data_IF_992934750616
#
_entry.id   IF_992934750616
#
_cell.length_a   1.000
_cell.length_b   1.000
_cell.length_c   1.000
_cell.angle_alpha   90.00
_cell.angle_beta   90.00
_cell.angle_gamma   90.00
#
_symmetry.space_group_name_H-M   'P 1'
#
loop_
_entity.id
_entity.type
_entity.pdbx_description
1 polymer ?
#
# COMPACT_ATOMS: atom_id res chain seq x y z
N UNK A 1 13.18 -3.57 -24.35
CA UNK A 1 14.59 -3.12 -23.59
C UNK A 1 14.70 -3.44 -22.42
N UNK A 2 16.05 -3.51 -22.08
CA UNK A 2 15.98 -4.39 -21.02
C UNK A 2 15.94 -3.56 -19.70
N UNK A 3 15.59 -3.89 -18.65
CA UNK A 3 15.40 -2.95 -17.33
C UNK A 3 16.23 -2.11 -17.00
N UNK A 4 17.76 -2.62 -17.28
CA UNK A 4 18.49 -1.87 -17.18
C UNK A 4 18.98 -0.73 -17.52
N UNK A 5 18.40 -0.92 -19.23
CA UNK A 5 18.48 -0.11 -20.35
C UNK A 5 17.74 1.37 -19.96
N UNK A 6 16.62 0.73 -19.62
CA UNK A 6 15.44 2.05 -19.00
C UNK A 6 15.81 2.47 -17.78
N UNK A 7 16.77 2.76 -16.82
CA UNK A 7 17.34 3.04 -15.89
C UNK A 7 18.46 4.40 -15.97
N UNK A 8 19.27 3.69 -17.33
CA UNK A 8 20.14 5.03 -17.89
C UNK A 8 19.22 6.08 -18.60
N UNK A 9 17.65 6.00 -18.58
CA UNK A 9 17.64 6.89 -19.52
C UNK A 9 17.31 8.35 -18.56
N UNK A 10 17.46 9.40 -18.78
CA UNK A 10 17.55 11.12 -18.60
C UNK A 10 16.35 11.26 -17.68
N UNK A 11 16.58 11.44 -16.41
CA UNK A 11 15.22 12.05 -15.57
C UNK A 11 14.91 13.30 -15.66
N UNK A 12 13.93 13.75 -16.12
CA UNK A 12 13.55 15.05 -15.85
C UNK A 12 13.32 15.37 -14.60
N UNK A 13 14.50 16.55 -14.00
CA UNK A 13 14.42 16.89 -12.35
C UNK A 13 13.21 17.20 -12.01
N UNK A 14 12.70 18.03 -12.93
CA UNK A 14 11.16 19.14 -12.65
C UNK A 14 9.75 18.01 -11.83
N UNK A 15 9.77 17.11 -12.84
CA UNK A 15 9.04 15.51 -12.57
C UNK A 15 9.14 15.01 -11.38
N UNK A 16 10.40 14.99 -10.30
CA UNK A 16 10.48 14.11 -9.43
C UNK A 16 9.72 14.56 -8.41
N UNK A 17 10.17 15.81 -7.64
CA UNK A 17 9.06 16.28 -6.54
C UNK A 17 7.56 16.46 -6.92
N UNK A 18 7.06 16.26 -8.35
CA UNK A 18 5.40 16.25 -8.16
C UNK A 18 5.26 15.22 -7.82
N UNK A 19 6.03 13.48 -8.47
CA UNK A 19 5.92 12.29 -8.18
C UNK A 19 5.95 12.13 -6.76
N UNK A 20 7.20 12.81 -6.08
CA UNK A 20 7.23 12.30 -4.79
C UNK A 20 5.81 13.00 -4.24
N UNK A 21 5.40 14.20 -4.14
CA UNK A 21 4.19 15.02 -3.30
C UNK A 21 2.85 14.33 -3.25
N UNK A 22 2.77 13.73 -4.50
CA UNK A 22 1.51 12.96 -4.90
C UNK A 22 2.06 11.48 -4.52
N UNK A 23 2.51 10.51 -4.99
CA UNK A 23 2.94 9.58 -3.60
C UNK A 23 2.54 9.59 -2.27
N UNK A 24 3.50 10.66 -1.78
CA UNK A 24 3.07 11.01 -0.28
C UNK A 24 1.94 10.86 0.26
N UNK A 25 1.32 12.13 -0.60
CA UNK A 25 -0.04 12.73 -0.47
C UNK A 25 -1.35 11.14 0.11
N UNK A 26 -0.72 10.65 -1.60
CA UNK A 26 -2.14 9.56 -2.03
C UNK A 26 -2.09 8.17 -0.83
N UNK A 27 -0.15 7.77 -0.80
CA UNK A 27 -0.33 7.02 0.53
C UNK A 27 -1.10 7.50 1.86
N UNK A 28 -0.46 8.38 2.35
CA UNK A 28 -1.39 8.90 3.58
C UNK A 28 -2.89 9.02 3.38
N UNK A 29 -2.92 9.81 2.83
CA UNK A 29 -4.58 9.73 2.47
C UNK A 29 -5.72 8.62 2.54
N UNK A 30 -4.68 7.77 1.21
CA UNK A 30 -5.40 5.93 0.88
C UNK A 30 -4.61 5.26 2.05
N UNK A 31 -4.22 5.18 2.99
CA UNK A 31 -3.74 4.42 3.95
C UNK A 31 -4.76 4.41 4.99
N UNK A 32 -4.55 5.61 5.66
CA UNK A 32 -5.96 6.45 6.68
C UNK A 32 -7.14 6.09 5.93
N UNK A 33 -7.73 6.43 5.22
CA UNK A 33 -8.94 6.47 4.67
C UNK A 33 -9.25 4.57 4.67
N UNK A 34 -8.71 4.12 3.74
CA UNK A 34 -8.85 2.59 3.57
C UNK A 34 -8.75 1.91 5.13
N UNK A 35 -7.81 2.37 6.06
CA UNK A 35 -7.47 1.69 7.33
C UNK A 35 -8.72 1.68 8.37
N UNK A 36 -9.43 3.40 8.05
CA UNK A 36 -10.94 3.59 8.38
C UNK A 36 -11.86 3.24 8.61
N UNK A 37 -12.23 2.74 7.09
CA UNK A 37 -13.57 1.98 6.54
C UNK A 37 -13.20 0.58 6.91
N UNK A 38 -11.81 0.10 6.80
CA UNK A 38 -12.06 -1.12 7.31
C UNK A 38 -12.16 -1.37 8.14
N UNK A 39 -11.62 -0.54 9.70
CA UNK A 39 -12.16 -0.63 11.02
C UNK A 39 -13.10 -0.66 10.69
N UNK A 40 -14.63 0.42 10.20
CA UNK A 40 -15.81 0.30 10.82
C UNK A 40 -16.05 -0.93 9.75
N UNK A 41 -16.29 -1.48 9.02
CA UNK A 41 -16.44 -2.51 8.06
C UNK A 41 -16.57 -4.10 9.43
N UNK A 42 -15.28 -4.02 9.69
CA UNK A 42 -14.71 -5.58 10.40
C UNK A 42 -15.70 -4.95 11.73
N UNK A 43 -15.91 -3.86 12.36
CA UNK A 43 -16.43 -3.94 13.66
C UNK A 43 -17.56 -3.69 13.65
N UNK A 44 -18.79 -3.26 12.63
CA UNK A 44 -19.91 -3.02 12.42
C UNK A 44 -20.93 -4.01 11.53
N UNK A 45 -19.88 -4.90 10.50
CA UNK A 45 -20.50 -5.72 9.56
C UNK A 45 -19.99 -6.99 9.22
N UNK A 46 -18.68 -6.95 10.12
CA UNK A 46 -18.17 -8.51 10.21
C UNK A 46 -17.86 -8.93 8.65
N UNK A 47 -17.44 -7.92 7.67
CA UNK A 47 -17.12 -8.51 6.61
C UNK A 47 -15.83 -7.40 6.40
N UNK A 48 -14.71 -7.88 4.91
CA UNK A 48 -14.12 -7.48 4.67
C UNK A 48 -14.23 -6.55 2.89
N UNK A 49 -13.70 -5.44 2.78
CA UNK A 49 -13.67 -4.91 1.38
C UNK A 49 -12.48 -4.62 1.14
N UNK A 50 -11.15 -5.16 2.12
CA UNK A 50 -9.70 -4.69 1.54
C UNK A 50 -9.70 -5.06 0.55
N UNK A 51 -9.88 -5.88 -0.39
CA UNK A 51 -9.25 -5.99 -1.61
C UNK A 51 -9.67 -4.73 -2.61
N UNK A 52 -10.57 -4.76 -2.45
CA UNK A 52 -11.68 -4.06 -3.31
C UNK A 52 -11.08 -2.40 -3.19
N UNK A 53 -11.02 -2.22 -1.99
CA UNK A 53 -10.36 -0.81 -1.58
C UNK A 53 -8.73 -0.58 -1.78
N UNK A 54 -8.01 -1.49 -1.85
CA UNK A 54 -6.64 -1.63 -2.58
C UNK A 54 -6.58 -1.39 -3.80
N UNK A 55 -7.10 -2.43 -4.44
CA UNK A 55 -7.04 -2.35 -5.95
C UNK A 55 -7.59 -0.67 -6.13
N UNK A 56 -8.63 -0.37 -5.73
CA UNK A 56 -9.05 0.79 -6.47
C UNK A 56 -7.71 2.07 -5.62
N UNK A 57 -7.61 1.80 -4.91
CA UNK A 57 -6.18 2.78 -4.26
C UNK A 57 -4.95 2.38 -5.00
N UNK A 58 -4.67 1.38 -5.72
CA UNK A 58 -3.25 1.12 -6.66
C UNK A 58 -3.80 1.88 -7.79
N UNK A 59 -4.97 1.53 -8.36
CA UNK A 59 -5.41 2.62 -9.56
C UNK A 59 -5.07 4.00 -9.51
N UNK A 60 -5.56 4.39 -8.56
CA UNK A 60 -5.98 5.91 -8.27
C UNK A 60 -4.06 6.36 -8.20
N UNK A 61 -3.66 5.15 -7.08
CA UNK A 61 -2.24 6.39 -6.70
C UNK A 61 -1.27 6.29 -8.13
N UNK A 62 -1.49 5.23 -9.16
CA UNK A 62 -0.74 4.90 -10.10
C UNK A 62 -1.17 5.68 -11.29
N UNK A 63 -2.43 6.18 -11.39
CA UNK A 63 -2.81 7.62 -12.25
C UNK A 63 -2.42 8.87 -12.06
N UNK A 64 -2.41 8.68 -10.38
CA UNK A 64 -1.89 10.46 -10.11
C UNK A 64 -0.16 10.49 -10.52
N UNK A 65 0.13 9.23 -10.00
CA UNK A 65 1.71 9.76 -10.75
C UNK A 65 2.03 9.50 -12.32
N UNK A 66 1.45 9.02 -12.75
CA UNK A 66 1.45 8.90 -14.10
C UNK A 66 1.04 10.78 -14.62
N UNK A 67 0.15 11.31 -14.19
CA UNK A 67 -0.41 12.62 -14.50
C UNK A 67 0.72 13.62 -13.71
N UNK A 68 1.66 13.19 -12.98
CA UNK A 68 2.58 14.24 -12.20
C UNK A 68 3.88 14.81 -13.22
N UNK A 69 4.24 13.42 -14.17
CA UNK A 69 5.34 13.64 -14.88
C UNK A 69 5.37 13.96 -16.72
N UNK A 70 5.95 14.12 -17.23
CA UNK A 70 5.67 14.48 -18.53
C UNK A 70 6.46 13.63 -19.06
N UNK A 71 7.70 13.29 -18.47
CA UNK A 71 8.34 11.97 -19.62
C UNK A 71 8.52 10.89 -18.83
N UNK A 72 8.41 9.81 -19.54
CA UNK A 72 8.22 8.58 -18.84
C UNK A 72 9.78 8.18 -18.62
N UNK A 73 10.02 8.09 -17.13
CA UNK A 73 11.07 7.37 -16.66
C UNK A 73 10.89 6.20 -15.53
N UNK A 74 11.71 5.17 -15.47
CA UNK A 74 11.12 3.92 -14.71
C UNK A 74 10.87 4.08 -13.53
N UNK A 75 11.96 5.15 -12.87
CA UNK A 75 11.78 4.99 -11.49
C UNK A 75 10.27 5.59 -10.77
N UNK A 76 9.49 6.46 -11.88
CA UNK A 76 8.30 6.77 -11.39
C UNK A 76 7.45 5.57 -11.29
N UNK A 77 7.72 4.38 -11.83
CA UNK A 77 7.11 3.10 -11.35
C UNK A 77 7.29 2.77 -10.35
N UNK A 78 8.52 2.09 -10.16
CA UNK A 78 9.16 1.83 -8.73
C UNK A 78 8.77 2.74 -7.78
N UNK A 79 8.61 4.18 -7.84
CA UNK A 79 8.02 5.25 -6.56
C UNK A 79 6.79 4.61 -6.60
N UNK A 80 5.59 4.53 -7.51
CA UNK A 80 4.44 3.92 -7.46
C UNK A 80 4.14 2.43 -6.47
N UNK A 81 5.18 1.74 -7.05
CA UNK A 81 5.00 0.62 -6.07
C UNK A 81 5.69 0.41 -4.46
N UNK A 82 6.65 1.03 -4.74
CA UNK A 82 6.89 2.19 -3.06
C UNK A 82 5.80 2.46 -2.08
N UNK A 83 4.98 3.54 -2.82
CA UNK A 83 4.10 4.35 -2.49
C UNK A 83 2.56 3.62 -2.07
N UNK A 84 2.68 2.45 -2.64
CA UNK A 84 1.51 1.40 -2.61
C UNK A 84 1.87 0.61 -1.77
N UNK A 85 3.06 0.03 -1.08
CA UNK A 85 3.72 -0.50 0.05
C UNK A 85 3.26 0.08 1.21
N UNK A 86 3.79 1.17 1.09
CA UNK A 86 3.59 2.19 2.36
C UNK A 86 2.19 2.54 2.83
N UNK A 87 1.50 2.63 1.71
CA UNK A 87 0.00 2.92 1.99
C UNK A 87 -0.94 1.84 2.23
N UNK A 88 -0.40 0.23 2.34
CA UNK A 88 -0.65 -1.04 2.49
C UNK A 88 -0.23 -0.51 4.04
N UNK A 89 1.00 -0.24 4.60
CA UNK A 89 2.05 -0.66 5.80
C UNK A 89 0.54 0.70 6.65
N UNK A 90 0.22 1.87 6.23
CA UNK A 90 -0.47 2.63 6.55
C UNK A 90 -1.74 2.26 7.06
N UNK A 91 -2.58 1.73 6.26
CA UNK A 91 -3.40 0.82 6.39
C UNK A 91 -3.54 0.04 7.56
N UNK A 92 -2.87 -0.67 7.54
CA UNK A 92 -2.78 -1.91 9.21
C UNK A 92 -2.25 -0.86 10.23
N UNK A 93 -1.27 -0.18 10.37
CA UNK A 93 -1.13 0.83 11.26
C UNK A 93 -2.69 1.62 11.64
N UNK A 94 -3.62 2.38 10.79
CA UNK A 94 -4.68 2.72 10.99
C UNK A 94 -5.69 1.67 11.25
N UNK A 95 -5.83 0.75 10.98
CA UNK A 95 -7.02 -0.69 11.28
C UNK A 95 -6.37 -0.98 12.54
N UNK A 96 -5.28 -1.46 12.84
CA UNK A 96 -5.16 -1.97 14.36
C UNK A 96 -4.56 -0.57 15.42
N UNK A 97 -4.65 0.56 15.21
CA UNK A 97 -4.75 1.34 16.11
C UNK A 97 -6.06 2.04 16.26
N UNK A 98 -7.24 1.81 15.88
CA UNK A 98 -8.87 2.13 15.73
C UNK A 98 -9.43 0.94 16.54
N UNK A 99 -9.17 -0.39 16.30
CA UNK A 99 -9.62 -1.82 17.08
C UNK A 99 -9.03 -1.46 18.14
N UNK A 100 -7.72 -1.64 18.47
CA UNK A 100 -7.41 -1.20 20.00
C UNK A 100 -7.76 -0.20 20.91
N UNK A 101 -8.14 1.30 20.17
CA UNK A 101 -8.59 2.36 20.60
C UNK A 101 -10.08 2.05 21.02
N UNK A 102 -10.95 1.00 20.58
CA UNK A 102 -12.52 0.47 20.97
C UNK A 102 -12.05 -0.20 21.80
N UNK A 103 -11.40 -0.79 21.57
CA UNK A 103 -11.00 -2.34 23.04
C UNK A 103 -10.61 -1.61 24.40
N UNK A 104 -10.16 -0.34 24.40
CA UNK A 104 -9.55 0.22 25.73
C UNK A 104 -8.38 -0.57 26.02
N UNK A 105 -7.44 -0.97 24.73
CA UNK A 105 -6.17 -1.93 25.25
C UNK A 105 -5.05 -0.96 24.72
N UNK A 106 -4.90 0.03 24.23
CA UNK A 106 -3.69 1.31 24.18
C UNK A 106 -2.89 0.89 25.06
N UNK A 107 -1.98 -0.06 25.31
CA UNK A 107 -0.64 -0.11 26.08
C UNK A 107 0.03 0.42 25.24
N UNK A 108 1.82 0.43 26.00
CA UNK A 108 2.87 0.75 25.06
C UNK A 108 3.48 -0.39 24.11
N UNK A 109 3.20 -1.28 24.16
CA UNK A 109 3.38 -3.02 24.28
C UNK A 109 2.65 -2.94 22.90
N UNK A 110 1.05 -2.63 22.50
CA UNK A 110 0.35 -2.68 21.48
C UNK A 110 0.33 -1.70 20.49
N UNK A 111 1.27 -0.80 21.18
CA UNK A 111 1.68 0.90 20.00
C UNK A 111 2.55 0.39 19.14
N UNK A 112 3.85 -0.56 19.84
CA UNK A 112 5.56 -0.88 19.85
C UNK A 112 4.42 -2.11 18.36
N UNK A 113 3.43 -2.85 18.50
CA UNK A 113 2.69 -3.92 17.92
C UNK A 113 2.92 -3.59 16.60
N UNK A 114 1.91 -2.20 16.42
CA UNK A 114 1.10 -1.84 15.70
C UNK A 114 2.10 -0.89 14.66
N UNK A 115 2.90 -0.24 14.98
CA UNK A 115 3.95 0.35 14.61
C UNK A 115 5.35 -0.55 14.08
N UNK A 116 4.94 -1.94 13.86
CA UNK A 116 5.92 -2.53 13.56
C UNK A 116 5.98 -3.36 11.71
N UNK A 117 6.51 -2.77 10.93
CA UNK A 117 6.26 -3.16 9.30
C UNK A 117 6.32 -4.85 8.91
N UNK A 118 6.80 -5.53 10.21
CA UNK A 118 7.14 -6.83 10.20
C UNK A 118 5.90 -7.70 9.95
N UNK A 119 4.76 -7.34 11.46
CA UNK A 119 3.38 -7.54 11.91
C UNK A 119 2.32 -7.09 10.27
N UNK A 120 2.66 -5.75 9.88
CA UNK A 120 1.94 -5.59 8.39
C UNK A 120 2.14 -6.23 7.51
N UNK A 121 2.97 -6.90 7.07
CA UNK A 121 3.58 -7.60 6.35
C UNK A 121 3.77 -9.42 6.48
N UNK A 122 3.08 -9.79 7.47
CA UNK A 122 3.50 -10.76 8.04
C UNK A 122 2.71 -12.25 7.33
N UNK A 123 1.59 -11.51 6.35
CA UNK A 123 1.20 -12.47 5.35
C UNK A 123 1.89 -13.03 4.41
N UNK A 124 2.97 -12.44 3.80
CA UNK A 124 3.92 -12.90 2.93
C UNK A 124 5.37 -13.60 3.49
N UNK A 125 5.16 -14.22 4.88
CA UNK A 125 6.00 -14.88 5.68
C UNK A 125 5.72 -16.41 4.87
N UNK A 126 6.61 -16.75 4.29
CA UNK A 126 6.46 -18.03 4.33
C UNK A 126 6.75 -19.49 5.24
N UNK A 127 7.58 -18.71 6.37
CA UNK A 127 6.70 -19.50 7.54
C UNK A 127 6.25 -19.97 8.68
N UNK A 128 5.47 -19.00 7.99
CA UNK A 128 4.21 -18.64 9.17
C UNK A 128 3.23 -20.02 9.01
N UNK A 129 3.05 -20.20 10.08
CA UNK A 129 2.40 -21.34 10.20
C UNK A 129 0.68 -21.25 9.55
N UNK A 130 0.22 -20.01 9.10
CA UNK A 130 -1.48 -20.00 8.20
C UNK A 130 -0.67 -19.12 6.69
N UNK A 131 0.43 -19.53 6.28
CA UNK A 131 0.65 -19.28 4.99
C UNK A 131 0.37 -19.75 3.59
N UNK A 132 -0.55 -21.03 3.82
CA UNK A 132 -0.66 -21.48 3.23
C UNK A 132 -2.43 -21.78 3.26
N UNK A 133 -3.13 -20.88 4.05
CA UNK A 133 -4.49 -21.11 4.27
C UNK A 133 -5.07 -20.21 2.88
N UNK A 134 -6.09 -20.46 2.26
CA UNK A 134 -6.82 -20.05 1.47
C UNK A 134 -7.10 -18.48 1.75
N UNK A 135 -7.07 -18.36 2.33
CA UNK A 135 -7.45 -16.55 2.69
C UNK A 135 -6.26 -15.55 2.90
N UNK A 136 -5.41 -16.19 3.44
CA UNK A 136 -3.27 -15.71 3.37
C UNK A 136 -3.39 -15.83 1.64
N UNK A 137 -3.54 -16.68 1.10
CA UNK A 137 -3.06 -17.34 -0.56
C UNK A 137 -4.19 -15.91 -0.97
N UNK A 138 -5.40 -15.51 -1.24
CA UNK A 138 -6.29 -14.33 -1.56
C UNK A 138 -5.45 -13.08 -1.15
N UNK A 139 -5.13 -12.86 -0.01
CA UNK A 139 -4.06 -11.24 0.34
C UNK A 139 -2.76 -11.74 -0.46
N UNK A 140 -2.07 -12.28 -0.28
CA UNK A 140 -0.66 -12.66 -1.38
C UNK A 140 -1.32 -12.30 -2.98
N UNK A 141 -2.59 -12.85 -3.40
CA UNK A 141 -2.53 -12.90 -4.60
C UNK A 141 -2.84 -10.90 -4.80
N UNK A 142 -4.19 -10.60 -4.33
CA UNK A 142 -4.76 -9.25 -4.55
C UNK A 142 -3.35 -8.47 -3.85
N UNK A 143 -2.41 -8.55 -3.29
CA UNK A 143 -1.64 -7.84 -2.77
C UNK A 143 -0.92 -7.36 -4.17
N UNK A 144 -0.37 -8.68 -4.64
CA UNK A 144 0.58 -8.85 -5.90
C UNK A 144 -0.39 -7.42 -7.42
N UNK A 145 -1.36 -8.12 -7.62
CA UNK A 145 -2.40 -7.50 -7.91
C UNK A 145 -2.17 -5.81 -7.92
N UNK A 146 -2.36 -5.76 -6.45
CA UNK A 146 -1.74 -4.08 -6.07
C UNK A 146 -0.71 -3.76 -6.88
N UNK A 147 0.03 -4.50 -6.88
CA UNK A 147 1.74 -4.19 -7.12
C UNK A 147 1.89 -3.98 -8.70
N UNK A 148 0.89 -4.87 -9.32
CA UNK A 148 1.31 -5.11 -10.54
C UNK A 148 0.24 -3.68 -11.12
N UNK A 149 -0.68 -3.55 -10.74
CA UNK A 149 -1.46 -1.62 -10.92
C UNK A 149 -0.34 -0.79 -10.92
N UNK A 150 -0.16 -1.01 -9.74
CA UNK A 150 0.71 -0.03 -9.37
C UNK A 150 1.58 0.29 -10.25
N UNK A 151 2.72 -0.74 -10.69
CA UNK A 151 3.64 -0.51 -11.66
C UNK A 151 3.26 0.07 -13.06
N UNK A 152 2.48 -1.21 -13.58
CA UNK A 152 1.62 -1.30 -14.70
C UNK A 152 1.15 0.04 -15.32
N UNK A 153 0.19 0.92 -14.59
CA UNK A 153 -0.48 2.22 -14.80
C UNK A 153 0.09 3.43 -14.58
N UNK A 154 1.08 3.00 -13.59
CA UNK A 154 2.21 4.93 -13.76
C UNK A 154 3.53 4.44 -14.80
N UNK A 155 3.51 3.76 -15.79
CA UNK A 155 3.96 3.81 -17.17
C UNK A 155 3.39 4.72 -18.01
#
# INVERSE_FOLDING_TARGET
MKIIDQFKESIRENDIMPVIRQGIFMSIVGGLLIGSIQMLFVYMFQFSLLWLMLFVFAYQLAKRIRYAYTEYHILFSVLSVFFFIFGYYLYNTTLYFGLFSLSMQLELNQILYILNPFIAFQFLNPFSGYFFDVNNLLDVVFFLIGVFYAYRYSK
#
